data_IF_423491940818
#
_entry.id   IF_423491940818
#
_cell.length_a   1.000
_cell.length_b   1.000
_cell.length_c   1.000
_cell.angle_alpha   90.00
_cell.angle_beta   90.00
_cell.angle_gamma   90.00
#
_symmetry.space_group_name_H-M   'P 1'
#
loop_
_entity.id
_entity.type
_entity.pdbx_description
1 polymer ?
#
# COMPACT_ATOMS: atom_id res chain seq x y z
N UNK A 1 -37.28 14.47 -10.42
CA UNK A 1 -35.54 14.55 -10.05
C UNK A 1 -35.77 13.99 -8.38
N UNK A 2 -34.49 14.12 -8.43
CA UNK A 2 -33.69 13.23 -7.39
C UNK A 2 -33.82 12.27 -7.24
N UNK A 3 -32.90 10.77 -6.78
CA UNK A 3 -31.80 11.39 -6.07
C UNK A 3 -31.11 9.87 -6.25
N UNK A 4 -30.77 9.11 -6.63
CA UNK A 4 -30.14 7.62 -6.52
C UNK A 4 -28.89 7.48 -5.85
N UNK A 5 -28.76 8.01 -4.52
CA UNK A 5 -27.40 7.35 -3.65
C UNK A 5 -27.64 7.70 -1.89
N UNK A 6 -27.96 6.51 -1.85
CA UNK A 6 -27.32 6.62 -0.27
C UNK A 6 -28.07 4.71 0.14
N UNK A 7 -26.93 4.46 0.96
CA UNK A 7 -26.94 2.97 1.91
C UNK A 7 -26.97 1.47 0.97
N UNK A 8 -25.70 1.94 0.61
CA UNK A 8 -25.27 -0.27 1.08
C UNK A 8 -24.49 0.06 2.23
N UNK A 9 -25.11 -0.19 3.44
CA UNK A 9 -24.34 -0.71 4.58
C UNK A 9 -25.11 -1.53 5.55
N UNK A 10 -23.61 -2.21 6.18
CA UNK A 10 -23.98 -3.61 6.92
C UNK A 10 -24.56 -4.52 7.21
N UNK A 11 -24.01 -6.09 6.44
CA UNK A 11 -24.79 -6.86 7.81
C UNK A 11 -23.39 -7.86 7.91
N UNK A 12 -23.05 -7.54 9.12
CA UNK A 12 -21.72 -7.94 9.67
C UNK A 12 -23.06 -9.65 10.12
N UNK A 13 -22.26 -10.90 10.04
CA UNK A 13 -22.78 -12.01 11.10
C UNK A 13 -21.62 -12.84 11.22
N UNK A 14 -20.68 -12.60 12.84
CA UNK A 14 -21.06 -13.25 13.55
C UNK A 14 -20.76 -14.89 13.39
N UNK A 15 -20.50 -15.68 13.97
CA UNK A 15 -19.82 -16.52 14.45
C UNK A 15 -19.09 -16.53 15.54
N UNK A 16 -20.23 -17.05 17.47
CA UNK A 16 -19.52 -17.31 18.37
C UNK A 16 -19.02 -18.44 18.98
N UNK A 17 -18.14 -18.22 19.34
CA UNK A 17 -17.86 -19.49 20.85
C UNK A 17 -16.54 -20.10 20.21
N UNK A 18 -15.64 -19.77 21.84
CA UNK A 18 -15.01 -20.58 22.08
C UNK A 18 -13.88 -20.25 22.91
N UNK A 19 -13.79 -21.10 24.40
CA UNK A 19 -13.24 -20.05 25.71
C UNK A 19 -11.99 -19.63 25.59
N UNK A 20 -11.41 -18.56 26.61
CA UNK A 20 -9.79 -18.27 26.40
C UNK A 20 -9.64 -19.65 28.04
N UNK A 21 -8.88 -19.95 28.20
CA UNK A 21 -7.80 -18.93 28.77
C UNK A 21 -6.58 -18.74 28.90
N UNK A 22 -5.54 -17.43 29.50
CA UNK A 22 -4.50 -17.64 29.91
C UNK A 22 -2.81 -17.63 29.32
N UNK A 23 -2.77 -16.47 29.24
CA UNK A 23 -0.87 -16.45 29.55
C UNK A 23 -0.11 -16.56 28.50
N UNK A 24 0.37 -15.69 28.12
CA UNK A 24 1.49 -15.37 27.01
C UNK A 24 2.01 -13.89 26.81
N UNK A 25 1.92 -12.95 27.99
CA UNK A 25 2.73 -12.12 27.93
C UNK A 25 4.26 -12.01 27.84
N UNK A 26 4.42 -12.61 26.80
CA UNK A 26 5.89 -12.76 25.73
C UNK A 26 6.49 -11.20 26.02
N UNK A 27 7.15 -10.49 26.90
CA UNK A 27 7.62 -9.65 27.00
C UNK A 27 8.81 -9.40 25.94
N UNK A 28 8.58 -8.60 24.39
CA UNK A 28 9.87 -8.34 23.61
C UNK A 28 9.94 -7.03 23.16
N UNK A 29 11.18 -6.53 22.90
CA UNK A 29 11.14 -5.13 22.43
C UNK A 29 10.12 -4.99 21.83
N UNK A 30 9.34 -3.45 22.19
CA UNK A 30 8.78 -3.30 21.16
C UNK A 30 8.69 -2.09 20.52
N UNK A 31 9.48 -2.79 18.96
CA UNK A 31 9.82 -2.08 17.79
C UNK A 31 8.62 -1.92 16.92
N UNK A 32 7.94 -1.11 16.30
CA UNK A 32 6.97 -1.03 16.09
C UNK A 32 6.86 -1.53 14.78
N UNK A 33 6.29 -2.91 14.86
CA UNK A 33 5.77 -3.84 13.34
C UNK A 33 5.21 -3.34 12.64
N UNK A 34 5.26 -3.23 11.45
CA UNK A 34 4.65 -2.64 10.15
C UNK A 34 3.03 -3.48 10.26
N UNK A 35 2.20 -2.62 10.55
CA UNK A 35 0.72 -3.76 10.83
C UNK A 35 0.31 -3.13 9.26
N UNK A 36 -1.30 -3.90 9.45
CA UNK A 36 -2.04 -3.98 8.29
C UNK A 36 -2.51 -2.62 8.02
N UNK A 37 -2.77 -1.43 9.23
CA UNK A 37 -3.09 -0.34 8.71
C UNK A 37 -1.88 0.42 8.53
N UNK A 38 -0.88 0.33 8.37
CA UNK A 38 0.71 0.90 8.25
C UNK A 38 0.11 0.12 6.66
N UNK A 39 0.29 -0.60 6.31
CA UNK A 39 0.08 -1.30 4.88
C UNK A 39 -1.31 -1.02 4.17
N UNK A 40 -2.43 -0.51 4.68
CA UNK A 40 -3.55 0.13 4.43
C UNK A 40 -3.35 1.57 3.46
N UNK A 41 -2.58 2.54 4.86
CA UNK A 41 -1.62 3.44 4.19
C UNK A 41 -1.34 3.70 3.78
N UNK A 42 -0.23 2.84 3.43
CA UNK A 42 1.02 2.88 2.41
C UNK A 42 0.29 2.55 1.04
N UNK A 43 -0.38 1.67 0.69
CA UNK A 43 -1.05 1.05 -0.30
C UNK A 43 -2.35 2.61 -1.04
N UNK A 44 -2.90 3.04 -0.35
CA UNK A 44 -3.36 4.42 -0.49
C UNK A 44 -2.79 5.60 -0.75
N UNK A 45 -1.45 5.45 -0.22
CA UNK A 45 -0.83 6.80 -0.83
C UNK A 45 0.14 6.25 -1.84
N UNK A 46 0.42 4.97 -2.17
CA UNK A 46 1.12 4.66 -3.70
C UNK A 46 -0.12 4.78 -4.63
N UNK A 47 -1.43 4.79 -4.23
CA UNK A 47 -2.58 4.78 -4.98
C UNK A 47 -2.56 6.32 -5.19
N UNK A 48 -2.35 7.02 -4.36
CA UNK A 48 -2.38 8.94 -4.53
C UNK A 48 -1.38 9.22 -5.24
N UNK A 49 -0.50 8.72 -5.20
CA UNK A 49 0.87 9.37 -6.23
C UNK A 49 1.23 8.80 -7.44
N UNK A 50 0.39 7.36 -7.84
CA UNK A 50 0.30 6.72 -8.86
C UNK A 50 -0.52 7.86 -9.63
N UNK A 51 -1.92 7.88 -9.33
CA UNK A 51 -2.66 9.25 -9.91
C UNK A 51 -2.24 10.40 -10.17
N UNK A 52 -1.35 11.04 -9.20
CA UNK A 52 -0.94 12.09 -9.98
C UNK A 52 0.11 12.75 -10.60
N UNK A 53 1.08 10.90 -10.69
CA UNK A 53 2.11 10.65 -11.86
C UNK A 53 1.23 10.79 -13.21
N UNK A 54 0.10 9.50 -13.43
CA UNK A 54 -0.60 9.75 -15.10
C UNK A 54 -0.52 11.86 -15.06
N UNK A 55 -1.56 12.01 -14.68
CA UNK A 55 -1.62 13.72 -14.50
C UNK A 55 -0.82 14.45 -14.96
N UNK A 56 0.54 14.39 -14.32
CA UNK A 56 1.86 15.20 -14.91
C UNK A 56 2.27 14.60 -16.16
N UNK A 57 2.72 13.29 -16.28
CA UNK A 57 2.41 12.38 -17.54
C UNK A 57 1.64 13.06 -18.54
N UNK A 58 0.24 13.15 -18.17
CA UNK A 58 -0.26 13.93 -19.55
C UNK A 58 -0.24 15.31 -19.62
N UNK A 59 0.36 16.55 -18.38
CA UNK A 59 1.02 17.26 -18.98
C UNK A 59 2.23 17.54 -19.40
N UNK A 60 3.04 16.76 -19.80
CA UNK A 60 3.99 17.16 -19.61
C UNK A 60 4.92 17.35 -19.16
N UNK A 61 4.49 17.42 -17.58
CA UNK A 61 5.26 18.08 -16.52
C UNK A 61 6.10 16.66 -15.82
N UNK A 62 7.32 16.57 -16.79
CA UNK A 62 8.08 15.09 -16.20
C UNK A 62 9.10 15.02 -15.18
N UNK A 63 9.40 16.30 -14.60
CA UNK A 63 9.80 17.00 -13.32
C UNK A 63 9.07 16.56 -12.38
N UNK A 64 8.20 17.14 -12.01
CA UNK A 64 6.87 16.49 -11.05
C UNK A 64 6.40 15.32 -11.14
N UNK A 65 6.41 14.59 -12.47
CA UNK A 65 6.05 13.41 -12.42
C UNK A 65 7.50 12.30 -11.89
N UNK A 66 8.71 12.60 -11.75
CA UNK A 66 9.66 12.03 -11.21
C UNK A 66 9.38 11.92 -9.78
N UNK A 67 9.12 12.91 -9.42
CA UNK A 67 8.65 13.49 -7.96
C UNK A 67 7.59 12.13 -7.89
N UNK A 68 6.30 12.28 -8.34
CA UNK A 68 5.68 11.62 -7.89
C UNK A 68 6.33 9.75 -8.14
N UNK A 69 6.91 9.14 -8.77
CA UNK A 69 7.36 8.10 -9.47
C UNK A 69 8.42 8.02 -7.76
N UNK A 70 9.12 8.41 -7.37
CA UNK A 70 10.08 8.70 -6.40
C UNK A 70 9.19 8.10 -5.10
N UNK A 71 8.17 9.08 -4.77
CA UNK A 71 7.27 8.72 -3.70
C UNK A 71 6.56 7.85 -3.59
N UNK A 72 6.05 7.26 -4.84
CA UNK A 72 5.30 5.84 -4.86
C UNK A 72 6.22 4.82 -4.41
N UNK A 73 7.89 4.62 -4.74
CA UNK A 73 8.44 3.79 -4.69
C UNK A 73 9.04 3.84 -2.81
N UNK A 74 8.95 5.05 -1.81
CA UNK A 74 9.17 5.35 -1.02
C UNK A 74 7.84 4.56 0.03
N UNK A 75 6.80 4.36 -0.32
CA UNK A 75 5.87 3.80 0.15
C UNK A 75 5.47 2.79 -0.39
N UNK A 76 5.78 2.13 -1.12
CA UNK A 76 5.92 0.64 -1.44
C UNK A 76 7.08 -0.38 -0.97
N UNK A 77 7.78 0.33 -0.55
CA UNK A 77 9.32 -0.44 -0.25
C UNK A 77 9.04 -1.24 1.11
N UNK A 78 8.40 -0.07 2.08
CA UNK A 78 8.40 -0.69 3.36
C UNK A 78 7.27 -1.87 3.56
N UNK A 79 6.41 -1.81 2.48
CA UNK A 79 4.89 -3.15 2.29
C UNK A 79 6.09 -4.56 2.28
N UNK A 80 7.35 -4.90 1.94
CA UNK A 80 8.20 -5.71 1.98
C UNK A 80 8.18 -6.48 3.24
N UNK A 81 8.07 -5.55 4.19
CA UNK A 81 7.85 -6.00 5.63
C UNK A 81 6.67 -6.61 6.09
N UNK A 82 5.69 -6.62 6.07
CA UNK A 82 4.30 -6.76 5.58
C UNK A 82 4.42 -8.09 5.29
N UNK A 83 4.20 -8.46 3.88
CA UNK A 83 4.38 -9.54 3.36
C UNK A 83 5.21 -10.96 3.76
N UNK A 84 6.36 -10.33 4.08
CA UNK A 84 7.54 -11.61 4.71
C UNK A 84 6.98 -12.00 6.38
N UNK A 85 6.96 -11.15 7.12
CA UNK A 85 5.97 -11.48 7.89
C UNK A 85 4.76 -12.23 8.04
N UNK A 86 3.80 -12.20 6.95
CA UNK A 86 2.90 -13.14 6.44
C UNK A 86 3.38 -14.38 5.84
N UNK A 87 4.41 -14.50 5.60
CA UNK A 87 5.29 -15.92 4.54
C UNK A 87 4.42 -15.51 3.39
N UNK A 88 4.22 -14.59 2.77
CA UNK A 88 3.15 -14.38 1.64
C UNK A 88 4.83 -13.78 0.24
N UNK A 89 5.37 -15.02 -0.16
CA UNK A 89 6.41 -14.83 -0.93
C UNK A 89 6.14 -14.13 -2.60
N UNK A 90 4.62 -14.45 -2.87
CA UNK A 90 3.86 -13.72 -3.97
C UNK A 90 4.10 -12.59 -4.15
N UNK A 91 3.21 -11.89 -2.51
CA UNK A 91 3.12 -10.34 -2.60
C UNK A 91 4.74 -9.85 -2.37
N UNK A 92 5.49 -10.65 -1.85
CA UNK A 92 6.99 -10.13 -1.90
C UNK A 92 7.49 -10.20 -3.48
N UNK A 93 7.08 -10.66 -4.65
CA UNK A 93 7.32 -10.89 -5.46
C UNK A 93 7.06 -9.77 -6.57
N UNK A 94 5.56 -9.58 -6.31
CA UNK A 94 4.94 -8.89 -6.87
C UNK A 94 4.98 -7.36 -6.62
N UNK A 95 5.68 -6.67 -4.90
CA UNK A 95 6.35 -5.47 -4.45
C UNK A 95 7.72 -5.44 -5.19
N UNK A 96 8.41 -6.33 -5.45
CA UNK A 96 9.49 -6.13 -6.10
C UNK A 96 9.36 -6.16 -7.71
N UNK A 97 8.31 -6.49 -8.18
CA UNK A 97 7.97 -6.31 -9.69
C UNK A 97 8.09 -4.96 -9.83
N UNK A 98 7.03 -4.52 -9.12
CA UNK A 98 6.29 -3.12 -9.30
C UNK A 98 7.32 -2.26 -9.00
N UNK A 99 8.24 -2.57 -8.15
CA UNK A 99 9.25 -0.90 -7.96
C UNK A 99 10.21 -1.16 -9.02
N UNK A 100 10.44 -2.93 -9.46
CA UNK A 100 11.57 -2.30 -10.81
C UNK A 100 10.88 -1.92 -11.92
N UNK A 101 9.48 -1.57 -12.34
CA UNK A 101 8.66 -0.76 -13.07
C UNK A 101 8.75 0.39 -12.71
N UNK A 102 9.03 0.99 -11.14
CA UNK A 102 8.90 2.56 -11.06
C UNK A 102 10.59 2.72 -11.05
N UNK A 103 11.51 2.43 -11.11
CA UNK A 103 12.74 2.57 -11.43
C UNK A 103 13.10 2.06 -13.06
N UNK A 104 12.26 1.83 -14.42
CA UNK A 104 12.14 1.56 -15.41
C UNK A 104 11.63 3.07 -15.36
N UNK A 105 10.28 3.57 -15.38
CA UNK A 105 9.54 4.75 -15.37
C UNK A 105 10.50 6.00 -15.23
N UNK A 106 11.60 5.96 -13.87
CA UNK A 106 11.92 6.93 -13.92
C UNK A 106 13.14 7.53 -14.64
N UNK A 107 13.77 6.58 -15.06
CA UNK A 107 14.77 6.43 -16.46
C UNK A 107 14.34 6.39 -17.58
N UNK A 108 13.02 6.09 -18.33
CA UNK A 108 12.68 6.86 -19.34
C UNK A 108 12.16 8.47 -19.21
N UNK A 109 11.88 8.66 -17.93
CA UNK A 109 11.48 10.40 -17.34
C UNK A 109 12.34 10.99 -17.85
N UNK A 110 13.74 10.46 -17.42
CA UNK A 110 14.61 10.92 -17.34
C UNK A 110 15.44 11.02 -18.68
N UNK A 111 14.85 10.62 -19.79
CA UNK A 111 15.41 10.76 -21.30
C UNK A 111 14.63 11.54 -21.91
N UNK A 112 13.63 12.36 -21.11
CA UNK A 112 12.77 13.29 -21.86
C UNK A 112 12.69 14.43 -21.00
#
# INVERSE_FOLDING_TARGET
MAMRYLVVAAAVAVCIGGAAPAGGQSGDTDYPLFTADNLDEAMKGVGRQFSLLTRMVDAGDFEEAKVRVTRAREQLAPTIVFWRKNAREDAIGMVRTATRSLDDLDAKLSEL
#
